data_IF_129607547839
#
_entry.id   IF_129607547839
#
_cell.length_a   1.000
_cell.length_b   1.000
_cell.length_c   1.000
_cell.angle_alpha   90.00
_cell.angle_beta   90.00
_cell.angle_gamma   90.00
#
_symmetry.space_group_name_H-M   'P 1'
#
loop_
_entity.id
_entity.type
_entity.pdbx_description
1 polymer ?
#
# COMPACT_ATOMS: atom_id res chain seq x y z
N UNK A 1 12.40 -10.32 -13.29
CA UNK A 1 10.37 -10.42 -12.81
C UNK A 1 9.66 -11.58 -13.69
N UNK A 2 10.68 -12.82 -13.50
CA UNK A 2 9.74 -13.87 -14.70
C UNK A 2 9.74 -15.25 -14.24
N UNK A 3 9.21 -15.40 -12.96
CA UNK A 3 8.88 -16.72 -12.78
C UNK A 3 7.46 -16.59 -11.93
N UNK A 4 6.33 -17.61 -12.08
CA UNK A 4 5.25 -16.72 -11.38
C UNK A 4 4.92 -16.84 -10.07
N UNK A 5 6.16 -16.45 -9.34
CA UNK A 5 6.48 -16.27 -7.68
C UNK A 5 5.51 -14.93 -7.55
N UNK A 6 5.31 -14.61 -6.09
CA UNK A 6 4.60 -13.67 -5.48
C UNK A 6 6.00 -12.88 -5.33
N UNK A 7 6.37 -11.26 -5.54
CA UNK A 7 7.51 -10.54 -5.55
C UNK A 7 7.03 -9.19 -4.31
N UNK A 8 7.36 -9.51 -3.43
CA UNK A 8 7.30 -8.61 -2.70
C UNK A 8 8.33 -7.14 -3.02
N UNK A 9 8.13 -6.10 -3.06
CA UNK A 9 9.14 -4.93 -3.61
C UNK A 9 8.78 -3.37 -2.29
N UNK A 10 9.71 -3.14 -2.10
CA UNK A 10 9.88 -1.67 -1.28
C UNK A 10 10.44 -0.71 -2.02
N UNK A 11 9.67 0.30 -2.07
CA UNK A 11 10.08 1.91 -2.62
C UNK A 11 10.71 2.51 -1.63
N UNK A 12 11.97 2.63 -1.70
CA UNK A 12 12.60 3.66 -0.45
C UNK A 12 12.69 4.57 -0.98
N UNK A 13 11.96 6.31 -0.30
CA UNK A 13 12.36 7.33 -0.44
C UNK A 13 13.46 8.37 0.30
N UNK A 14 14.06 8.66 0.12
CA UNK A 14 14.88 9.38 1.02
C UNK A 14 14.53 10.96 1.54
N UNK A 15 14.89 11.72 2.52
CA UNK A 15 14.26 13.32 2.72
C UNK A 15 15.30 13.86 2.32
N UNK A 16 14.99 14.56 1.25
CA UNK A 16 15.41 15.74 0.51
C UNK A 16 17.20 15.36 -0.08
N UNK A 17 17.36 14.16 -0.31
CA UNK A 17 18.64 13.29 -0.91
C UNK A 17 19.61 14.68 -0.58
N UNK A 18 19.42 15.38 -1.65
CA UNK A 18 20.73 16.35 -2.35
C UNK A 18 21.00 16.88 -0.99
N UNK A 19 19.67 17.82 -0.52
CA UNK A 19 20.58 18.43 0.65
C UNK A 19 20.76 18.20 1.71
N UNK A 20 20.92 16.91 2.16
CA UNK A 20 21.50 15.87 3.55
C UNK A 20 22.49 15.23 3.37
N UNK A 21 23.47 15.09 2.12
CA UNK A 21 24.54 14.42 1.89
C UNK A 21 25.85 15.05 2.44
N UNK A 22 26.99 14.42 3.03
CA UNK A 22 27.36 14.99 4.54
C UNK A 22 28.68 15.01 3.34
N UNK A 23 29.41 16.29 3.57
CA UNK A 23 30.74 16.37 3.26
C UNK A 23 31.65 15.40 3.51
N UNK A 24 32.02 15.59 4.20
CA UNK A 24 33.21 14.66 5.12
C UNK A 24 32.91 13.05 4.68
N UNK A 25 31.65 12.47 4.69
CA UNK A 25 31.38 10.69 4.18
C UNK A 25 31.48 10.87 2.81
N UNK A 26 31.50 12.25 1.93
CA UNK A 26 31.31 11.68 0.69
C UNK A 26 32.85 11.81 0.12
N UNK A 27 33.39 12.92 1.11
CA UNK A 27 35.17 13.23 0.65
C UNK A 27 35.62 11.71 1.40
N UNK A 28 35.51 11.06 2.00
CA UNK A 28 35.91 10.06 1.87
C UNK A 28 35.56 8.70 1.10
N UNK A 29 34.69 8.35 0.49
CA UNK A 29 34.01 7.82 -0.23
C UNK A 29 34.83 7.91 -1.57
N UNK A 30 34.56 9.27 -2.10
CA UNK A 30 35.69 9.81 -3.30
C UNK A 30 36.98 9.23 -2.91
N UNK A 31 37.83 9.48 -1.84
CA UNK A 31 39.00 8.84 -1.66
C UNK A 31 39.09 7.60 -1.80
N UNK A 32 37.71 6.60 -0.92
CA UNK A 32 38.27 4.71 -1.28
C UNK A 32 38.03 5.07 -2.81
N UNK A 33 36.99 5.52 -3.31
CA UNK A 33 37.06 5.58 -4.93
C UNK A 33 38.52 5.77 -5.75
N UNK A 34 39.09 6.78 -5.34
CA UNK A 34 40.43 6.51 -5.98
C UNK A 34 40.87 8.02 -6.54
N UNK A 35 39.67 9.06 -5.71
CA UNK A 35 39.91 10.30 -6.28
C UNK A 35 40.58 11.28 -4.86
N UNK A 36 41.94 11.11 -5.38
CA UNK A 36 42.52 12.08 -4.51
C UNK A 36 43.98 13.02 -4.79
N UNK A 37 44.33 13.14 -3.74
CA UNK A 37 45.48 14.69 -3.86
C UNK A 37 45.07 16.08 -4.32
N UNK A 38 45.07 16.79 -5.71
CA UNK A 38 44.50 18.14 -5.87
C UNK A 38 42.99 18.08 -6.30
N UNK A 39 42.30 16.33 -6.88
CA UNK A 39 41.12 16.63 -7.28
C UNK A 39 40.19 16.59 -6.24
N UNK A 40 40.88 15.65 -5.03
CA UNK A 40 40.27 15.63 -3.91
C UNK A 40 40.03 17.16 -2.69
N UNK A 41 41.07 17.47 -3.34
CA UNK A 41 40.78 18.85 -2.48
C UNK A 41 40.25 20.18 -3.45
N UNK A 42 40.40 19.82 -4.90
CA UNK A 42 39.20 20.27 -5.85
C UNK A 42 37.66 20.77 -5.14
N UNK A 43 37.72 19.23 -4.75
CA UNK A 43 36.31 18.40 -4.91
C UNK A 43 35.50 19.29 -3.17
N UNK A 44 36.73 18.85 -2.21
CA UNK A 44 36.16 19.80 -0.98
C UNK A 44 35.91 21.32 -1.00
N UNK A 45 37.14 21.81 -2.26
CA UNK A 45 36.48 23.52 -2.19
C UNK A 45 35.50 23.54 -2.72
N UNK A 46 34.81 22.54 -3.60
CA UNK A 46 33.60 23.20 -4.02
C UNK A 46 32.52 22.90 -3.16
N UNK A 47 32.70 21.60 -2.17
CA UNK A 47 31.35 21.40 -0.96
C UNK A 47 31.62 22.69 0.01
N UNK A 48 32.55 23.16 -0.02
CA UNK A 48 33.35 23.72 1.99
C UNK A 48 32.87 25.11 1.35
N UNK A 49 32.78 26.13 2.42
CA UNK A 49 32.84 27.56 2.78
C UNK A 49 31.45 28.07 1.83
N UNK A 50 30.77 27.23 1.70
CA UNK A 50 29.06 27.76 0.64
C UNK A 50 28.49 28.72 1.75
N UNK A 51 27.99 29.54 0.96
CA UNK A 51 26.57 30.21 1.92
C UNK A 51 25.19 30.07 0.87
N UNK A 52 24.00 30.39 1.39
CA UNK A 52 22.85 30.82 0.56
C UNK A 52 21.43 31.65 1.26
N UNK A 53 21.39 31.97 0.62
CA UNK A 53 19.87 33.22 1.11
C UNK A 53 19.01 33.19 -0.12
N UNK A 54 17.74 33.73 0.47
CA UNK A 54 16.51 33.43 -0.18
C UNK A 54 15.94 35.33 -0.33
N UNK A 55 15.53 34.78 -1.48
CA UNK A 55 14.89 36.43 -2.35
C UNK A 55 13.09 36.41 -2.50
N UNK A 56 12.87 37.35 -1.55
CA UNK A 56 11.48 37.55 -1.69
C UNK A 56 10.61 38.57 -1.88
N UNK A 57 10.28 38.96 -2.48
CA UNK A 57 9.62 40.18 -3.03
C UNK A 57 10.61 41.55 -2.83
N UNK A 58 11.65 41.04 -3.11
CA UNK A 58 12.65 42.23 -3.50
C UNK A 58 13.69 41.89 -2.06
N UNK A 59 12.93 41.01 -0.85
CA UNK A 59 14.15 41.42 0.36
C UNK A 59 14.72 40.02 0.63
N UNK A 60 16.19 40.47 0.20
CA UNK A 60 17.21 38.92 0.83
C UNK A 60 16.98 38.51 2.25
N UNK A 61 17.12 37.01 2.76
CA UNK A 61 17.61 37.05 4.06
C UNK A 61 19.09 37.09 4.29
N UNK A 62 19.03 36.75 5.74
CA UNK A 62 20.57 36.57 5.78
C UNK A 62 21.29 35.23 5.62
N UNK A 63 22.71 35.62 5.01
CA UNK A 63 23.63 34.24 4.58
C UNK A 63 23.30 33.27 5.30
N UNK A 64 22.82 32.03 5.01
CA UNK A 64 23.18 30.90 6.16
C UNK A 64 24.66 30.04 5.43
N UNK A 65 25.08 29.24 6.13
CA UNK A 65 26.03 28.88 5.73
C UNK A 65 25.54 27.61 5.17
N UNK A 66 26.21 26.75 4.14
CA UNK A 66 25.49 25.40 3.80
C UNK A 66 26.77 24.24 4.44
N UNK A 67 26.53 23.38 5.65
CA UNK A 67 27.04 22.64 6.17
C UNK A 67 27.00 20.96 5.75
N UNK A 68 25.84 21.00 4.50
CA UNK A 68 25.19 19.59 4.10
C UNK A 68 25.01 19.54 2.92
N UNK A 69 24.94 18.89 1.62
CA UNK A 69 24.15 18.83 0.53
C UNK A 69 25.46 19.33 -0.73
N UNK A 70 25.16 18.49 -2.09
CA UNK A 70 25.56 18.98 -2.76
C UNK A 70 24.69 19.98 -3.79
N UNK A 71 25.37 21.55 -4.25
CA UNK A 71 24.41 22.40 -4.89
C UNK A 71 23.88 21.44 -5.94
N UNK A 72 22.30 22.14 -5.77
CA UNK A 72 20.98 21.77 -7.20
C UNK A 72 21.93 22.62 -8.01
N UNK A 73 21.12 21.71 -8.88
CA UNK A 73 21.39 22.66 -10.23
C UNK A 73 23.24 22.70 -11.30
N UNK A 74 24.22 22.33 -10.21
CA UNK A 74 25.11 21.64 -10.83
C UNK A 74 25.75 20.74 -11.90
N UNK A 75 26.28 20.78 -12.66
CA UNK A 75 26.57 19.56 -13.59
C UNK A 75 27.31 18.58 -12.39
N UNK A 76 27.83 18.99 -11.20
CA UNK A 76 28.55 17.63 -10.89
C UNK A 76 27.33 17.05 -9.92
N UNK A 77 26.59 18.05 -9.89
CA UNK A 77 25.23 17.35 -8.37
C UNK A 77 25.11 16.19 -8.16
N UNK A 78 24.72 15.80 -9.61
CA UNK A 78 24.07 14.29 -9.90
C UNK A 78 25.24 13.10 -9.78
N UNK A 79 26.15 13.61 -10.12
CA UNK A 79 27.41 12.57 -10.23
C UNK A 79 28.21 12.20 -8.81
N UNK A 80 28.00 13.72 -7.85
CA UNK A 80 28.86 13.12 -6.69
C UNK A 80 27.23 12.60 -5.41
N UNK A 81 26.14 12.70 -5.88
CA UNK A 81 25.03 11.61 -5.45
C UNK A 81 25.26 10.45 -5.45
N UNK A 82 25.43 10.07 -7.20
CA UNK A 82 25.46 8.67 -7.40
C UNK A 82 26.63 7.95 -6.66
N UNK A 83 27.85 8.91 -6.79
CA UNK A 83 29.11 7.97 -5.98
C UNK A 83 28.79 7.86 -4.57
N UNK A 84 27.88 8.61 -3.56
CA UNK A 84 27.00 8.75 -2.41
C UNK A 84 26.23 7.35 -2.24
N UNK A 85 25.59 7.14 -3.22
CA UNK A 85 24.69 5.83 -3.51
C UNK A 85 25.43 4.38 -3.67
N UNK A 86 25.73 5.04 -4.73
CA UNK A 86 26.75 3.62 -5.07
C UNK A 86 27.06 2.21 -4.40
N UNK A 87 27.73 2.19 -3.24
CA UNK A 87 27.67 1.21 -2.21
C UNK A 87 26.53 0.81 -1.46
N UNK A 88 25.52 1.34 -1.75
CA UNK A 88 24.20 0.70 -0.88
C UNK A 88 23.62 -0.78 -0.85
N UNK A 89 23.94 -1.07 -2.34
CA UNK A 89 23.52 -2.27 -3.00
C UNK A 89 24.49 -3.47 -2.11
N UNK A 90 25.98 -2.87 -1.41
CA UNK A 90 26.68 -3.61 -0.78
C UNK A 90 26.48 -4.45 0.48
N UNK A 91 25.40 -3.47 1.21
CA UNK A 91 24.73 -3.78 1.97
C UNK A 91 23.24 -5.01 2.20
N UNK A 92 23.15 -5.24 1.15
CA UNK A 92 22.19 -6.36 1.05
C UNK A 92 22.32 -7.69 0.63
N UNK A 93 21.73 -8.24 1.53
CA UNK A 93 22.07 -9.99 1.42
C UNK A 93 21.10 -11.07 0.77
N UNK A 94 19.63 -10.48 0.69
CA UNK A 94 18.70 -11.20 0.47
C UNK A 94 17.88 -10.98 -1.10
N UNK A 95 17.68 -9.13 -0.80
CA UNK A 95 16.74 -9.07 -2.33
C UNK A 95 17.86 -8.01 -3.39
N UNK A 96 17.46 -7.82 -4.85
CA UNK A 96 17.84 -6.92 -5.65
C UNK A 96 17.19 -6.09 -5.23
N UNK A 97 18.56 -4.76 -5.98
CA UNK A 97 18.18 -3.52 -5.60
C UNK A 97 18.40 -2.91 -7.47
N UNK A 98 17.56 -1.58 -7.20
CA UNK A 98 17.33 -1.33 -8.48
C UNK A 98 17.46 0.26 -8.15
N UNK A 99 18.38 0.99 -8.88
CA UNK A 99 18.80 2.30 -8.35
C UNK A 99 18.88 3.12 -9.62
N UNK A 100 18.08 4.14 -9.56
CA UNK A 100 17.82 5.18 -10.16
C UNK A 100 17.82 6.81 -9.62
N UNK A 101 18.99 7.51 -9.92
CA UNK A 101 19.21 8.78 -8.79
C UNK A 101 18.69 8.30 -7.60
N UNK A 102 17.63 8.95 -7.24
CA UNK A 102 17.12 9.22 -5.61
C UNK A 102 16.26 8.00 -5.51
N UNK A 103 15.53 7.74 -6.54
CA UNK A 103 15.03 6.50 -5.95
C UNK A 103 15.40 4.74 -6.02
N UNK A 104 15.20 4.71 -5.07
CA UNK A 104 15.93 2.93 -4.81
C UNK A 104 14.64 1.88 -4.52
N UNK A 105 14.97 0.47 -5.02
CA UNK A 105 14.27 -0.29 -5.17
C UNK A 105 14.64 -1.03 -4.46
N UNK A 106 14.29 -2.11 -3.04
CA UNK A 106 14.56 -3.48 -3.08
C UNK A 106 13.80 -4.28 -3.13
N UNK A 107 13.74 -5.66 -4.02
CA UNK A 107 12.87 -6.61 -3.95
C UNK A 107 13.08 -7.83 -3.76
N UNK A 108 12.30 -8.72 -3.48
CA UNK A 108 12.54 -10.33 -2.95
C UNK A 108 11.63 -10.53 -3.50
N UNK A 109 11.52 -12.11 -4.26
CA UNK A 109 10.54 -13.58 -4.91
C UNK A 109 10.93 -14.43 -3.97
N UNK A 110 9.47 -15.07 -3.85
CA UNK A 110 9.12 -16.54 -3.02
C UNK A 110 7.51 -16.84 -3.63
N UNK A 111 7.63 -18.31 -3.34
CA UNK A 111 6.30 -18.68 -3.45
C UNK A 111 5.44 -18.52 -1.78
N UNK A 112 6.77 -18.21 -0.84
CA UNK A 112 6.33 -17.94 0.44
C UNK A 112 5.94 -16.47 0.65
N UNK A 113 5.03 -15.57 1.06
CA UNK A 113 4.75 -14.44 1.72
C UNK A 113 5.48 -13.73 2.95
N UNK A 114 5.80 -15.53 3.58
CA UNK A 114 6.82 -15.14 4.89
C UNK A 114 7.66 -14.90 4.78
N UNK A 115 8.65 -15.70 3.77
CA UNK A 115 9.83 -15.92 3.24
C UNK A 115 10.20 -14.47 2.63
N UNK A 116 9.22 -13.63 1.96
CA UNK A 116 9.74 -12.74 1.38
C UNK A 116 9.77 -11.30 2.32
N UNK A 117 9.13 -11.80 3.16
CA UNK A 117 8.29 -10.90 4.37
C UNK A 117 9.87 -10.79 5.37
N UNK A 118 10.56 -11.76 5.75
CA UNK A 118 12.02 -11.70 6.25
C UNK A 118 12.92 -11.45 5.39
N UNK A 119 13.02 -11.57 4.67
CA UNK A 119 13.94 -11.53 3.23
C UNK A 119 14.13 -9.67 3.27
N UNK A 120 13.03 -9.07 3.27
CA UNK A 120 12.56 -7.25 3.02
C UNK A 120 12.96 -7.14 4.16
N UNK A 121 12.56 -7.37 5.42
CA UNK A 121 12.83 -6.78 7.07
C UNK A 121 14.19 -6.83 6.75
N UNK A 122 14.97 -8.16 7.25
CA UNK A 122 16.25 -8.30 7.14
C UNK A 122 17.35 -7.23 6.54
N UNK A 123 17.21 -6.81 5.05
CA UNK A 123 17.54 -6.43 4.58
C UNK A 123 17.32 -4.94 4.50
N UNK A 124 15.99 -4.38 4.97
CA UNK A 124 15.76 -3.25 5.43
C UNK A 124 16.64 -2.77 6.53
N UNK A 125 16.67 -3.62 7.45
CA UNK A 125 17.33 -3.16 8.70
C UNK A 125 18.98 -2.72 7.99
N UNK A 126 19.47 -3.54 7.47
CA UNK A 126 20.57 -3.09 7.26
C UNK A 126 21.04 -1.91 5.71
N UNK A 127 19.73 -1.79 5.55
CA UNK A 127 19.64 -0.27 4.57
C UNK A 127 19.47 1.11 5.69
N UNK A 128 18.86 0.49 7.14
CA UNK A 128 18.60 1.52 7.93
C UNK A 128 20.01 1.86 8.28
N UNK A 129 20.93 0.74 8.39
CA UNK A 129 22.40 1.14 9.26
C UNK A 129 23.19 1.58 8.21
N UNK A 130 22.98 1.42 7.18
CA UNK A 130 23.86 2.06 6.07
C UNK A 130 23.23 3.40 5.99
N UNK A 131 22.56 3.90 5.68
CA UNK A 131 21.60 4.84 5.98
C UNK A 131 22.31 5.97 7.16
N UNK A 132 22.27 5.34 8.09
CA UNK A 132 22.74 6.11 9.45
C UNK A 132 24.26 6.31 9.07
N UNK A 133 24.83 5.30 9.05
CA UNK A 133 26.34 5.38 8.24
C UNK A 133 26.66 6.68 7.72
N UNK A 134 25.76 6.82 6.87
CA UNK A 134 25.97 7.65 5.77
C UNK A 134 25.48 9.21 5.87
N UNK A 135 25.03 9.31 6.89
CA UNK A 135 23.94 10.35 7.62
C UNK A 135 22.87 10.88 6.42
N UNK A 136 22.61 9.50 5.98
CA UNK A 136 21.14 9.74 5.25
C UNK A 136 20.02 9.58 5.85
N UNK A 137 18.61 10.15 5.67
CA UNK A 137 17.30 9.83 6.22
C UNK A 137 16.29 9.25 5.60
N UNK A 138 16.00 8.09 5.81
CA UNK A 138 14.44 7.35 4.89
C UNK A 138 13.45 8.71 5.31
N UNK A 139 12.56 8.88 4.33
CA UNK A 139 11.43 9.03 4.55
C UNK A 139 10.62 7.91 4.63
N UNK A 140 10.09 7.68 6.00
CA UNK A 140 8.85 6.60 6.26
C UNK A 140 7.52 6.53 5.41
N UNK A 141 7.33 8.12 5.47
CA UNK A 141 5.67 8.29 4.76
C UNK A 141 5.23 8.04 3.44
N UNK A 142 6.91 8.40 2.62
CA UNK A 142 6.60 8.28 1.32
C UNK A 142 7.02 6.90 0.76
N UNK A 143 7.64 6.45 2.03
CA UNK A 143 8.66 4.88 1.68
C UNK A 143 7.42 4.01 1.43
N UNK A 144 7.22 2.70 0.62
CA UNK A 144 5.98 2.23 0.53
C UNK A 144 6.51 0.81 0.09
N UNK A 145 5.72 -0.50 0.40
CA UNK A 145 6.14 -1.58 0.57
C UNK A 145 4.90 -2.12 -0.60
N UNK A 146 4.93 -3.05 -1.25
CA UNK A 146 3.76 -4.07 -2.49
C UNK A 146 4.28 -5.31 -2.45
N UNK A 147 3.64 -6.24 -2.86
CA UNK A 147 2.78 -7.57 -2.66
C UNK A 147 2.73 -7.37 -4.31
N UNK A 148 3.36 -8.00 -5.76
CA UNK A 148 3.07 -8.16 -6.71
C UNK A 148 3.02 -9.94 -6.86
N UNK A 149 1.45 -9.70 -7.37
CA UNK A 149 1.32 -11.39 -8.08
C UNK A 149 0.97 -11.67 -9.11
N UNK A 150 1.56 -12.88 -9.99
CA UNK A 150 1.22 -12.89 -11.27
C UNK A 150 0.01 -13.59 -11.12
N UNK A 151 -0.35 -14.07 -10.81
CA UNK A 151 -1.68 -14.87 -10.50
C UNK A 151 -2.88 -13.74 -11.54
N UNK A 152 -2.86 -13.28 -12.97
CA UNK A 152 -4.00 -13.83 -13.44
C UNK A 152 -4.98 -14.61 -12.76
N UNK A 153 -6.28 -14.17 -11.94
CA UNK A 153 -6.65 -15.11 -11.80
C UNK A 153 -7.62 -15.39 -13.22
N UNK A 154 -7.06 -17.05 -13.65
CA UNK A 154 -8.17 -17.78 -14.36
C UNK A 154 -9.14 -18.15 -13.26
N UNK A 155 -10.20 -17.64 -13.36
CA UNK A 155 -11.47 -18.44 -13.34
C UNK A 155 -11.70 -19.34 -13.73
N UNK A 156 -11.52 -20.31 -13.11
CA UNK A 156 -12.38 -21.81 -13.57
C UNK A 156 -13.68 -21.52 -14.10
N UNK A 157 -13.77 -21.45 -15.07
CA UNK A 157 -15.31 -21.22 -15.44
C UNK A 157 -16.15 -22.67 -15.34
N UNK A 158 -15.49 -23.41 -14.47
CA UNK A 158 -16.32 -24.21 -14.31
C UNK A 158 -17.32 -23.93 -12.44
N UNK A 159 -18.18 -24.09 -12.25
CA UNK A 159 -19.01 -23.47 -12.01
C UNK A 159 -19.42 -25.11 -10.78
N UNK A 160 -19.61 -25.02 -9.28
CA UNK A 160 -19.72 -25.73 -8.40
C UNK A 160 -21.14 -25.27 -7.40
N UNK A 161 -21.93 -26.21 -7.73
CA UNK A 161 -23.30 -25.95 -6.72
C UNK A 161 -23.08 -26.32 -5.66
N UNK A 162 -23.25 -25.21 -4.62
CA UNK A 162 -23.44 -25.09 -3.38
C UNK A 162 -24.60 -25.93 -2.43
N UNK A 163 -24.82 -26.84 -2.51
CA UNK A 163 -25.90 -27.77 -1.28
C UNK A 163 -26.97 -27.61 -1.96
N UNK A 164 -27.02 -27.45 -3.50
CA UNK A 164 -27.92 -27.81 -4.29
C UNK A 164 -29.40 -26.85 -4.13
N UNK A 165 -29.36 -25.37 -3.40
CA UNK A 165 -30.70 -25.07 -2.58
C UNK A 165 -30.88 -23.97 -4.07
N UNK A 166 -32.24 -23.43 -4.22
CA UNK A 166 -33.11 -22.95 -5.29
C UNK A 166 -32.83 -21.81 -4.96
N UNK A 167 -32.64 -20.99 -5.07
CA UNK A 167 -31.75 -19.42 -4.70
C UNK A 167 -32.21 -18.69 -5.78
N UNK A 168 -33.08 -17.59 -5.63
CA UNK A 168 -33.24 -16.75 -6.62
C UNK A 168 -32.71 -14.84 -6.58
N UNK A 169 -32.23 -14.72 -5.93
CA UNK A 169 -31.43 -13.68 -5.93
C UNK A 169 -30.08 -13.89 -4.88
N UNK A 170 -29.08 -13.59 -5.13
CA UNK A 170 -27.55 -13.36 -4.39
C UNK A 170 -27.28 -11.94 -4.64
N UNK A 171 -26.76 -11.44 -3.26
CA UNK A 171 -25.71 -10.20 -3.14
C UNK A 171 -24.66 -10.57 -2.53
N UNK A 172 -23.54 -9.38 -2.71
CA UNK A 172 -21.89 -10.25 -1.80
C UNK A 172 -21.50 -8.93 -1.83
N UNK A 173 -21.07 -8.40 -0.50
CA UNK A 173 -20.64 -7.12 -0.10
C UNK A 173 -20.05 -6.75 1.25
N UNK A 174 -18.69 -6.20 1.61
CA UNK A 174 -19.07 -5.92 2.81
C UNK A 174 -18.26 -7.51 3.51
N UNK A 175 -17.87 -8.41 2.75
CA UNK A 175 -17.19 -9.76 3.06
C UNK A 175 -18.30 -10.54 3.56
N UNK A 176 -19.18 -10.42 2.83
CA UNK A 176 -20.58 -11.22 3.40
C UNK A 176 -21.38 -11.34 1.92
N UNK A 177 -21.93 -12.47 1.63
CA UNK A 177 -22.64 -13.39 0.59
C UNK A 177 -24.26 -13.75 1.04
N UNK A 178 -24.92 -12.89 0.74
CA UNK A 178 -26.33 -13.32 1.51
C UNK A 178 -27.32 -13.95 -0.17
N UNK A 179 -28.16 -14.38 0.18
CA UNK A 179 -29.55 -15.15 -1.10
C UNK A 179 -30.84 -15.16 -0.33
N UNK A 180 -32.02 -15.07 -1.09
CA UNK A 180 -32.78 -15.48 -0.74
C UNK A 180 -33.05 -16.75 -1.93
N UNK A 181 -34.07 -17.38 -1.14
CA UNK A 181 -34.90 -18.57 -1.27
C UNK A 181 -36.11 -18.53 -2.83
N UNK A 182 -36.41 -19.12 -3.43
CA UNK A 182 -38.15 -18.80 -4.54
C UNK A 182 -39.10 -18.79 -3.40
N UNK A 183 -39.06 -20.01 -2.49
CA UNK A 183 -40.49 -19.80 -1.80
C UNK A 183 -40.02 -18.97 -0.44
N UNK A 184 -39.57 -18.08 -0.73
CA UNK A 184 -39.54 -16.95 -0.14
C UNK A 184 -39.51 -16.87 1.71
N UNK A 185 -39.25 -18.24 1.77
CA UNK A 185 -39.58 -18.67 3.17
C UNK A 185 -38.27 -18.20 4.41
N UNK A 186 -37.22 -18.52 3.98
CA UNK A 186 -35.90 -18.30 4.22
C UNK A 186 -34.99 -17.07 3.39
N UNK A 187 -33.85 -16.10 4.50
CA UNK A 187 -32.97 -16.33 3.84
C UNK A 187 -31.70 -16.57 4.26
N UNK A 188 -31.11 -16.82 3.12
CA UNK A 188 -29.85 -17.64 3.60
C UNK A 188 -28.35 -16.53 3.48
N UNK A 189 -27.14 -17.01 4.62
CA UNK A 189 -25.70 -16.36 4.43
C UNK A 189 -24.65 -17.12 4.51
N UNK A 190 -23.99 -17.01 2.99
CA UNK A 190 -23.20 -18.44 2.96
C UNK A 190 -21.75 -17.77 4.44
N UNK A 191 -21.66 -19.33 4.76
CA UNK A 191 -20.61 -19.39 6.24
C UNK A 191 -19.38 -20.95 5.42
N UNK A 192 -18.41 -20.08 5.49
CA UNK A 192 -17.65 -21.68 5.33
C UNK A 192 -17.95 -22.56 4.26
N UNK A 193 -18.03 -21.62 3.18
CA UNK A 193 -18.82 -22.88 1.75
C UNK A 193 -20.05 -22.93 1.81
N UNK A 194 -20.83 -22.84 3.16
CA UNK A 194 -22.29 -23.38 2.92
C UNK A 194 -23.11 -22.36 3.02
N UNK A 195 -24.39 -22.38 2.37
CA UNK A 195 -25.22 -21.94 2.85
C UNK A 195 -26.16 -21.90 4.32
N UNK A 196 -26.19 -21.02 4.83
CA UNK A 196 -26.89 -21.08 6.42
C UNK A 196 -27.77 -20.31 6.46
N UNK A 197 -28.75 -21.19 7.31
CA UNK A 197 -30.38 -19.95 7.39
C UNK A 197 -30.23 -19.29 8.45
N UNK A 198 -31.05 -17.83 8.03
CA UNK A 198 -30.72 -17.01 8.92
C UNK A 198 -32.02 -16.28 9.65
N UNK A 199 -33.17 -16.70 9.09
CA UNK A 199 -34.26 -16.38 9.49
C UNK A 199 -34.94 -15.20 8.59
N UNK A 200 -36.21 -15.05 8.43
CA UNK A 200 -36.83 -13.66 7.63
C UNK A 200 -37.76 -14.55 6.43
N UNK A 201 -38.21 -13.67 5.63
CA UNK A 201 -39.01 -14.23 4.35
C UNK A 201 -38.89 -12.69 3.98
N UNK A 202 -38.13 -12.75 2.83
CA UNK A 202 -37.63 -11.76 2.05
C UNK A 202 -37.71 -11.95 0.17
N UNK A 203 -37.56 -11.43 -0.37
CA UNK A 203 -37.91 -11.33 -1.99
C UNK A 203 -36.47 -11.02 -2.48
N UNK A 204 -36.13 -9.68 -1.76
CA UNK A 204 -34.97 -9.05 -2.28
C UNK A 204 -33.91 -8.93 -1.05
N UNK A 205 -32.42 -9.18 -1.32
CA UNK A 205 -31.65 -8.70 -0.28
C UNK A 205 -29.98 -8.02 -1.06
N UNK A 206 -29.80 -6.83 0.31
CA UNK A 206 -28.13 -6.38 -0.81
C UNK A 206 -27.76 -6.07 0.85
N UNK A 207 -26.16 -5.98 0.28
CA UNK A 207 -24.74 -6.14 1.24
C UNK A 207 -23.88 -5.42 0.80
N UNK A 208 -23.54 -4.56 1.86
CA UNK A 208 -22.28 -3.29 1.37
C UNK A 208 -22.04 -2.94 2.36
N UNK A 209 -21.10 -1.60 2.02
CA UNK A 209 -20.53 -0.88 3.37
C UNK A 209 -21.47 -0.21 4.24
N UNK A 210 -22.95 -0.21 3.99
CA UNK A 210 -24.23 0.33 4.54
C UNK A 210 -24.69 -0.95 5.35
N UNK A 211 -23.85 -2.28 5.43
CA UNK A 211 -24.37 -3.40 6.01
C UNK A 211 -25.87 -3.96 4.80
N UNK A 212 -26.01 -4.61 5.55
CA UNK A 212 -27.12 -6.07 5.24
C UNK A 212 -28.86 -5.50 4.95
N UNK A 213 -29.26 -5.67 3.67
CA UNK A 213 -30.41 -4.82 3.30
C UNK A 213 -31.73 -5.94 3.30
N UNK A 214 -32.91 -6.18 3.81
CA UNK A 214 -33.98 -6.95 2.80
C UNK A 214 -35.08 -6.22 2.52
N UNK A 215 -35.76 -6.51 1.57
CA UNK A 215 -37.21 -6.06 1.46
C UNK A 215 -38.01 -7.44 1.49
N UNK A 216 -38.77 -7.60 1.90
CA UNK A 216 -40.64 -8.47 1.76
C UNK A 216 -41.44 -8.66 0.98
N UNK A 217 -42.22 -9.53 0.92
CA UNK A 217 -43.12 -9.74 -0.01
C UNK A 217 -43.79 -8.36 0.33
N UNK A 218 -44.27 -7.91 1.39
CA UNK A 218 -45.30 -6.89 1.45
C UNK A 218 -44.42 -5.56 1.46
N UNK A 219 -43.44 -5.36 0.37
CA UNK A 219 -42.74 -4.11 0.47
C UNK A 219 -42.29 -3.82 1.78
N UNK A 220 -42.32 -4.40 2.89
CA UNK A 220 -41.62 -4.16 4.13
C UNK A 220 -40.25 -3.97 3.93
N UNK A 221 -39.37 -2.97 4.24
CA UNK A 221 -37.92 -2.63 4.70
C UNK A 221 -37.35 -3.28 5.94
N UNK A 222 -35.95 -3.91 5.94
CA UNK A 222 -35.48 -4.45 7.13
C UNK A 222 -34.40 -3.98 7.04
N UNK A 223 -33.35 -4.29 8.28
CA UNK A 223 -31.89 -4.09 8.37
C UNK A 223 -31.65 -4.83 9.23
N UNK A 224 -30.72 -5.62 8.56
CA UNK A 224 -29.98 -6.65 9.88
C UNK A 224 -29.08 -6.14 10.75
N UNK A 225 -29.53 -6.26 12.01
CA UNK A 225 -28.62 -5.91 13.29
C UNK A 225 -28.23 -6.33 13.96
N UNK A 226 -27.19 -6.15 14.99
CA UNK A 226 -26.20 -6.54 16.10
C UNK A 226 -24.87 -7.26 15.53
N UNK A 227 -25.13 -6.96 13.91
CA UNK A 227 -23.22 -7.36 13.00
C UNK A 227 -22.18 -6.95 14.11
N UNK A 228 -21.39 -7.49 14.31
CA UNK A 228 -20.10 -7.37 15.11
C UNK A 228 -19.18 -8.32 14.96
N UNK A 229 -18.05 -8.40 14.63
CA UNK A 229 -16.69 -9.24 14.78
C UNK A 229 -16.78 -10.59 15.21
N UNK A 230 -17.32 -10.69 15.88
CA UNK A 230 -17.74 -12.25 16.62
C UNK A 230 -19.14 -12.30 16.01
N UNK A 231 -19.92 -11.61 16.01
CA UNK A 231 -21.24 -12.09 14.77
C UNK A 231 -21.73 -11.48 13.78
N UNK A 232 -20.73 -11.95 12.79
CA UNK A 232 -20.25 -11.14 11.70
C UNK A 232 -22.06 -11.02 10.63
N UNK A 233 -22.94 -12.09 10.73
CA UNK A 233 -23.85 -12.18 10.13
C UNK A 233 -25.43 -12.08 11.26
N UNK A 234 -24.93 -10.85 12.31
CA UNK A 234 -25.84 -10.30 13.35
C UNK A 234 -27.06 -11.43 13.63
N UNK A 235 -27.95 -10.66 14.63
CA UNK A 235 -28.37 -11.62 15.56
C UNK A 235 -30.47 -11.71 14.74
N UNK A 236 -30.88 -10.04 14.21
CA UNK A 236 -31.69 -9.52 13.88
C UNK A 236 -32.09 -9.40 13.01
N UNK A 237 -33.39 -8.83 12.30
CA UNK A 237 -33.81 -7.99 11.48
C UNK A 237 -34.81 -6.88 12.17
N UNK A 238 -34.02 -5.82 12.13
CA UNK A 238 -35.06 -4.56 12.24
C UNK A 238 -36.13 -3.92 11.21
N UNK A 239 -37.10 -4.37 11.58
CA UNK A 239 -38.32 -3.44 10.63
C UNK A 239 -37.97 -1.70 10.31
N UNK A 240 -37.96 -1.06 8.99
CA UNK A 240 -38.06 0.21 8.89
C UNK A 240 -39.03 0.59 8.41
N UNK A 241 -39.22 1.67 8.12
CA UNK A 241 -40.25 2.56 7.86
C UNK A 241 -40.27 2.52 6.06
N UNK A 242 -41.68 2.75 5.83
CA UNK A 242 -41.31 2.94 4.39
C UNK A 242 -41.52 1.65 3.60
N UNK A 243 -42.00 1.54 2.39
CA UNK A 243 -42.65 0.43 1.29
C UNK A 243 -41.96 0.50 0.00
N UNK A 244 -40.70 -0.67 -0.19
CA UNK A 244 -39.68 -0.34 -1.13
C UNK A 244 -40.14 -1.79 -2.30
N UNK A 245 -40.00 -1.90 -3.35
CA UNK A 245 -39.76 -3.11 -4.39
C UNK A 245 -38.31 -3.86 -4.06
N UNK A 246 -37.04 -2.41 -3.81
CA UNK A 246 -35.76 -3.24 -4.04
C UNK A 246 -35.15 -1.64 -3.23
N UNK A 247 -33.88 -2.50 -2.30
CA UNK A 247 -33.37 -1.75 -2.09
C UNK A 247 -31.57 -2.29 -2.63
N UNK A 248 -30.80 -0.84 -2.68
CA UNK A 248 -29.44 -1.40 -2.90
C UNK A 248 -28.25 -0.64 -2.16
N UNK A 249 -27.31 -1.04 -1.91
CA UNK A 249 -26.39 -0.29 -1.08
C UNK A 249 -25.07 0.38 -1.90
N UNK A 250 -25.05 1.33 -2.14
CA UNK A 250 -24.20 2.17 -2.43
C UNK A 250 -22.56 2.07 -1.78
N UNK A 251 -21.75 2.45 -2.69
CA UNK A 251 -19.82 2.42 -2.52
C UNK A 251 -19.81 3.32 -1.27
N UNK A 252 -20.51 4.26 -1.13
CA UNK A 252 -20.35 5.32 0.03
C UNK A 252 -21.08 5.73 1.43
N UNK A 253 -21.60 4.27 1.58
CA UNK A 253 -22.11 4.01 3.07
C UNK A 253 -23.69 5.07 2.39
N UNK A 254 -24.23 5.02 1.75
CA UNK A 254 -25.75 5.62 1.47
C UNK A 254 -26.80 4.57 0.43
N UNK A 255 -27.81 4.20 1.33
CA UNK A 255 -28.78 3.16 0.59
C UNK A 255 -29.57 4.36 -0.54
N UNK A 256 -30.23 3.49 -1.60
CA UNK A 256 -30.86 3.71 -2.33
C UNK A 256 -32.31 2.74 -2.33
N UNK A 257 -33.38 3.42 -2.82
CA UNK A 257 -34.67 2.55 -2.54
C UNK A 257 -35.39 2.64 -4.26
N UNK A 258 -36.22 2.06 -4.77
CA UNK A 258 -37.34 2.07 -5.76
C UNK A 258 -38.60 1.42 -5.10
N UNK A 259 -39.45 2.20 -5.45
CA UNK A 259 -40.88 2.14 -4.52
C UNK A 259 -41.18 1.80 -5.72
#
# INVERSE_FOLDING_TARGET
MDIGQLTGVILLDLKKAFDTVNHEVLLKKLNVYGIRGTALQWLRSYLTSRTQYCRINGQLSDPLTVINGIPQGSALGPLLFLICINDLPKCLEHTITNIFADDTQIEASSDNVNVITDKLNHDLENVSAWLSANKLTLNKTKTKYMIIDNVTRQFSHKWKAINKIKITQIDSGGGQTWATRRDKKYIYALQNGTWMRKGGSFTHVTVGKSGTWAVSKALRNFFREGVKPDTPYGNGWLRLDGELQQIDTGSSGVVYGVI
#
